data_IF_381776618120
#
_entry.id   IF_381776618120
#
_cell.length_a   1.000
_cell.length_b   1.000
_cell.length_c   1.000
_cell.angle_alpha   90.00
_cell.angle_beta   90.00
_cell.angle_gamma   90.00
#
_symmetry.space_group_name_H-M   'P 1'
#
loop_
_entity.id
_entity.type
_entity.pdbx_description
1 polymer ?
#
# COMPACT_ATOMS: atom_id res chain seq x y z
N UNK A 1 -10.34 -8.99 20.74
CA UNK A 1 -10.53 -8.17 19.35
C UNK A 1 -11.02 -8.25 18.77
N UNK A 2 -12.32 -6.95 18.22
CA UNK A 2 -13.67 -7.51 17.27
C UNK A 2 -12.44 -8.07 15.70
N UNK A 3 -13.04 -9.26 15.45
CA UNK A 3 -12.46 -9.86 14.70
C UNK A 3 -13.11 -9.23 12.94
N UNK A 4 -12.46 -9.30 12.06
CA UNK A 4 -13.23 -8.51 10.91
C UNK A 4 -12.38 -9.78 9.47
N UNK A 5 -13.20 -9.88 8.97
CA UNK A 5 -12.98 -10.84 7.98
C UNK A 5 -13.15 -10.02 6.81
N UNK A 6 -11.73 -10.38 5.94
CA UNK A 6 -11.59 -9.67 4.32
C UNK A 6 -11.26 -10.54 3.51
N UNK A 7 -12.28 -10.32 2.31
CA UNK A 7 -11.98 -11.08 1.43
C UNK A 7 -12.10 -10.45 -0.12
N UNK A 8 -11.90 -11.08 -1.08
CA UNK A 8 -12.14 -10.58 -2.59
C UNK A 8 -13.04 -11.35 -3.25
N UNK A 9 -14.27 -11.04 -4.25
CA UNK A 9 -14.86 -12.02 -5.31
C UNK A 9 -14.54 -11.32 -6.27
N UNK A 10 -13.94 -12.15 -7.54
CA UNK A 10 -14.22 -11.81 -9.21
C UNK A 10 -15.23 -11.55 -9.50
N UNK A 11 -15.23 -10.54 -10.47
CA UNK A 11 -16.32 -9.86 -11.10
C UNK A 11 -16.52 -10.10 -12.49
N UNK A 12 -15.49 -11.21 -12.76
CA UNK A 12 -15.31 -11.64 -14.05
C UNK A 12 -15.30 -12.74 -14.31
N UNK A 13 -16.37 -13.46 -13.29
CA UNK A 13 -16.39 -14.97 -13.10
C UNK A 13 -14.76 -15.95 -13.11
N UNK A 14 -13.51 -14.76 -12.82
CA UNK A 14 -12.19 -15.72 -12.93
C UNK A 14 -11.76 -16.10 -14.17
N UNK A 15 -12.18 -15.53 -15.07
CA UNK A 15 -11.68 -15.02 -16.49
C UNK A 15 -11.26 -14.05 -16.66
N UNK A 16 -9.80 -13.79 -17.35
CA UNK A 16 -9.23 -12.78 -17.63
C UNK A 16 -8.97 -12.20 -18.97
N UNK A 17 -9.91 -13.08 -20.22
CA UNK A 17 -10.15 -12.44 -21.03
C UNK A 17 -11.77 -11.82 -21.45
N UNK A 18 -12.56 -11.49 -20.13
CA UNK A 18 -13.74 -10.49 -19.68
C UNK A 18 -12.96 -8.93 -20.04
N UNK A 19 -14.08 -8.49 -21.01
CA UNK A 19 -13.80 -6.73 -21.00
C UNK A 19 -14.05 -6.14 -19.68
N UNK A 20 -14.14 -6.06 -18.69
CA UNK A 20 -15.13 -5.62 -17.52
C UNK A 20 -14.41 -4.28 -16.49
N UNK A 21 -14.64 -2.97 -16.32
CA UNK A 21 -14.19 -2.05 -15.38
C UNK A 21 -13.58 -2.33 -14.31
N UNK A 22 -14.04 -3.26 -13.83
CA UNK A 22 -13.75 -3.80 -12.21
C UNK A 22 -13.73 -5.07 -12.50
N UNK A 23 -12.24 -5.61 -12.05
CA UNK A 23 -12.21 -7.29 -11.75
C UNK A 23 -12.10 -7.91 -10.49
N UNK A 24 -12.31 -7.46 -9.32
CA UNK A 24 -13.19 -7.75 -7.92
C UNK A 24 -13.28 -6.51 -7.31
N UNK A 25 -14.24 -6.87 -6.53
CA UNK A 25 -14.59 -6.19 -5.21
C UNK A 25 -14.28 -6.85 -3.91
N UNK A 26 -14.09 -6.12 -2.60
CA UNK A 26 -13.21 -6.32 -1.86
C UNK A 26 -14.32 -5.98 -0.75
N UNK A 27 -14.42 -7.09 0.26
CA UNK A 27 -15.48 -7.38 1.29
C UNK A 27 -14.94 -7.34 2.59
N UNK A 28 -15.34 -6.77 3.72
CA UNK A 28 -15.58 -6.65 5.06
C UNK A 28 -16.77 -7.40 5.80
N UNK A 29 -16.14 -8.00 6.64
CA UNK A 29 -17.65 -8.76 7.77
C UNK A 29 -17.01 -8.68 9.35
N UNK A 30 -17.60 -7.75 10.21
CA UNK A 30 -17.15 -7.49 11.46
C UNK A 30 -17.66 -8.53 12.53
N UNK A 31 -17.48 -8.95 13.35
CA UNK A 31 -18.06 -9.97 14.21
C UNK A 31 -18.87 -9.33 14.61
N UNK A 32 -19.70 -10.14 15.30
CA UNK A 32 -20.01 -11.99 15.32
C UNK A 32 -20.52 -12.29 13.73
N UNK A 33 -20.48 -11.57 12.92
CA UNK A 33 -20.65 -12.15 11.47
C UNK A 33 -21.89 -12.08 11.37
N UNK A 34 -22.91 -11.92 11.99
CA UNK A 34 -24.39 -11.97 11.63
C UNK A 34 -24.82 -10.92 11.05
N UNK A 35 -24.16 -9.65 10.45
CA UNK A 35 -24.57 -8.75 9.82
C UNK A 35 -24.19 -8.84 7.95
N UNK A 36 -24.92 -8.70 7.24
CA UNK A 36 -24.15 -8.50 5.66
C UNK A 36 -23.18 -7.81 5.46
N UNK A 37 -22.36 -8.49 4.69
CA UNK A 37 -20.74 -8.46 4.19
C UNK A 37 -21.20 -6.99 3.55
N UNK A 38 -20.36 -5.97 3.71
CA UNK A 38 -19.98 -4.75 3.03
C UNK A 38 -18.78 -4.53 2.31
N UNK A 39 -19.59 -4.32 1.17
CA UNK A 39 -18.38 -3.84 0.37
C UNK A 39 -17.56 -2.41 0.38
N UNK A 40 -16.11 -2.57 -0.02
CA UNK A 40 -15.34 -1.49 0.58
C UNK A 40 -14.73 -0.94 -0.38
N UNK A 41 -14.64 -1.65 -1.70
CA UNK A 41 -13.99 -1.03 -3.10
C UNK A 41 -13.55 -2.10 -3.93
N UNK A 42 -13.28 -1.95 -4.86
CA UNK A 42 -13.48 -2.65 -7.02
C UNK A 42 -11.86 -2.26 -7.17
N UNK A 43 -11.41 -2.91 -7.68
CA UNK A 43 -10.19 -2.86 -8.56
C UNK A 43 -10.22 -2.90 -9.74
N UNK A 44 -9.42 -2.15 -10.52
CA UNK A 44 -9.61 -2.16 -11.77
C UNK A 44 -8.93 -3.20 -12.30
N UNK A 45 -7.75 -4.03 -12.07
CA UNK A 45 -6.66 -4.97 -12.21
C UNK A 45 -7.29 -6.37 -11.29
N UNK A 46 -6.81 -7.45 -10.96
CA UNK A 46 -6.66 -8.18 -10.76
C UNK A 46 -6.40 -8.14 -8.85
N UNK A 47 -6.90 -7.76 -7.65
CA UNK A 47 -6.57 -7.43 -6.29
C UNK A 47 -5.42 -8.31 -6.31
N UNK A 48 -4.50 -8.08 -5.00
CA UNK A 48 -3.12 -8.59 -5.20
C UNK A 48 -2.83 -8.32 -3.26
N UNK A 49 -3.22 -6.89 -2.63
CA UNK A 49 -2.56 -7.11 -1.37
C UNK A 49 -4.02 -5.82 -0.97
N UNK A 50 -4.07 -5.69 0.47
CA UNK A 50 -4.52 -4.84 1.39
C UNK A 50 -3.90 -4.68 2.48
N UNK A 51 -3.48 -3.46 2.87
CA UNK A 51 -2.21 -2.94 3.91
C UNK A 51 -3.35 -2.14 4.48
N UNK A 52 -3.53 -2.44 6.56
CA UNK A 52 -4.68 -1.73 6.98
C UNK A 52 -3.64 -0.69 7.54
N UNK A 53 -3.84 0.71 8.09
CA UNK A 53 -3.52 1.59 8.24
C UNK A 53 -3.79 1.32 9.62
N UNK A 54 -5.33 1.58 9.94
CA UNK A 54 -6.65 2.13 10.91
C UNK A 54 -7.60 1.47 10.39
N UNK A 55 -9.00 1.85 11.57
CA UNK A 55 -10.35 1.81 11.06
C UNK A 55 -10.36 2.64 10.03
N UNK A 56 -9.57 4.10 9.73
CA UNK A 56 -9.96 4.81 8.57
C UNK A 56 -9.19 4.56 7.51
N UNK A 57 -7.99 3.72 7.31
CA UNK A 57 -7.55 3.93 6.00
C UNK A 57 -6.55 2.62 5.71
N UNK A 58 -6.50 2.74 4.47
CA UNK A 58 -5.86 1.13 4.34
C UNK A 58 -5.30 1.55 2.76
N UNK A 59 -4.22 0.86 2.35
CA UNK A 59 -3.04 1.16 1.00
C UNK A 59 -3.75 -0.45 0.03
N UNK A 60 -4.57 -0.68 -1.09
CA UNK A 60 -4.98 -2.02 -1.69
C UNK A 60 -3.98 -1.49 -3.35
N UNK A 61 -3.39 -2.71 -3.76
CA UNK A 61 -2.83 -2.89 -4.70
C UNK A 61 -3.46 -4.08 -5.99
N UNK A 62 -3.82 -3.90 -6.62
CA UNK A 62 -3.97 -4.68 -8.06
C UNK A 62 -2.82 -4.80 -8.98
N UNK A 63 -3.17 -5.98 -10.06
CA UNK A 63 -1.89 -6.21 -11.19
C UNK A 63 -2.74 -6.99 -12.05
N UNK A 64 -1.98 -6.24 -13.60
CA UNK A 64 -2.60 -7.24 -14.73
C UNK A 64 -1.77 -7.67 -15.53
N UNK A 65 -1.58 -9.13 -15.31
CA UNK A 65 -0.86 -9.88 -16.53
C UNK A 65 -0.26 -9.11 -17.25
N UNK A 66 -1.39 -9.45 -18.18
CA UNK A 66 -1.40 -9.49 -19.79
C UNK A 66 -0.34 -7.87 -20.19
N UNK A 67 -0.43 -6.60 -19.55
CA UNK A 67 0.13 -5.06 -19.65
C UNK A 67 1.12 -5.09 -18.60
N UNK A 68 1.73 -6.09 -17.36
CA UNK A 68 2.41 -5.60 -16.62
C UNK A 68 1.85 -4.19 -15.65
N UNK A 69 0.77 -4.36 -15.99
CA UNK A 69 0.01 -2.83 -15.02
C UNK A 69 -0.16 -3.34 -13.83
N UNK A 70 0.36 -2.04 -12.57
CA UNK A 70 0.19 -2.55 -11.20
C UNK A 70 -0.28 -1.09 -11.03
N UNK A 71 -1.54 -1.36 -9.96
CA UNK A 71 -1.76 0.00 -9.26
C UNK A 71 -1.87 0.05 -7.61
N UNK A 72 -1.93 0.88 -7.24
CA UNK A 72 -1.83 1.44 -5.75
C UNK A 72 -2.84 2.36 -5.19
N UNK A 73 -3.62 1.98 -5.00
CA UNK A 73 -4.74 2.53 -4.34
C UNK A 73 -4.83 3.38 -2.51
N UNK A 74 -4.88 4.59 -2.41
CA UNK A 74 -5.53 4.65 -1.59
C UNK A 74 -7.18 4.51 -0.79
N UNK A 75 -7.43 4.18 0.44
CA UNK A 75 -8.47 3.66 0.31
C UNK A 75 -9.09 4.58 1.88
N UNK A 76 -9.80 4.87 1.45
CA UNK A 76 -10.31 6.18 2.94
C UNK A 76 -11.91 5.40 2.96
N UNK A 77 -11.81 4.30 4.65
CA UNK A 77 -12.78 4.07 5.08
C UNK A 77 -13.88 4.61 5.76
N UNK A 78 -13.58 5.69 6.22
CA UNK A 78 -14.14 6.49 7.00
C UNK A 78 -15.46 7.61 6.70
N UNK A 79 -15.29 7.35 5.33
CA UNK A 79 -16.59 7.61 4.50
C UNK A 79 -17.69 6.79 4.61
N UNK A 80 -18.35 7.15 4.76
CA UNK A 80 -20.08 6.18 4.64
C UNK A 80 -20.18 5.53 3.64
N UNK A 81 -19.71 6.26 2.15
CA UNK A 81 -19.27 5.09 1.03
C UNK A 81 -18.03 5.04 1.29
N UNK A 82 -16.69 4.15 1.21
CA UNK A 82 -15.64 4.06 1.43
C UNK A 82 -15.03 5.13 -0.36
N UNK A 83 -13.76 5.68 -0.20
CA UNK A 83 -13.24 6.34 -1.46
C UNK A 83 -12.34 5.71 -1.68
N UNK A 84 -11.66 4.90 -3.03
CA UNK A 84 -10.54 4.92 -3.60
C UNK A 84 -9.91 5.95 -4.54
N UNK A 85 -8.68 6.50 -4.43
CA UNK A 85 -7.83 7.03 -5.06
C UNK A 85 -6.29 6.47 -5.60
N UNK A 86 -6.27 6.40 -6.87
CA UNK A 86 -5.10 6.16 -7.24
C UNK A 86 -3.94 6.64 -6.92
N UNK A 87 -2.97 6.46 -6.34
CA UNK A 87 -1.95 7.11 -5.93
C UNK A 87 -0.44 6.77 -6.76
N UNK A 88 -0.28 5.17 -7.46
CA UNK A 88 0.64 5.08 -8.30
C UNK A 88 -0.40 4.05 -9.17
N UNK A 89 0.25 4.33 -10.82
CA UNK A 89 -1.13 3.37 -12.09
C UNK A 89 1.05 3.40 -13.00
N UNK A 90 1.53 2.26 -13.20
CA UNK A 90 2.73 2.00 -13.60
C UNK A 90 2.82 0.65 -13.87
N UNK A 91 3.76 0.71 -15.05
CA UNK A 91 4.11 -1.07 -15.07
C UNK A 91 5.01 -1.26 -14.51
N UNK A 92 4.95 -2.55 -13.74
CA UNK A 92 5.70 -3.03 -12.99
C UNK A 92 7.03 -3.72 -13.29
N UNK A 93 7.52 -3.60 -14.41
CA UNK A 93 8.92 -3.58 -15.02
C UNK A 93 9.42 -2.54 -15.28
N UNK A 94 8.86 -1.47 -15.17
CA UNK A 94 9.38 0.01 -14.92
C UNK A 94 10.34 -0.31 -14.06
N UNK A 95 10.92 -0.23 -13.43
CA UNK A 95 12.04 -0.37 -11.72
C UNK A 95 12.35 1.03 -11.55
N UNK A 96 12.24 2.13 -12.68
CA UNK A 96 12.86 3.49 -12.29
C UNK A 96 11.86 4.37 -11.83
N UNK A 97 10.68 3.97 -11.77
CA UNK A 97 9.41 5.15 -11.50
C UNK A 97 8.99 4.08 -10.28
N UNK A 98 9.41 2.68 -9.95
CA UNK A 98 8.98 2.47 -8.58
C UNK A 98 9.20 3.34 -7.66
N UNK A 99 7.85 3.25 -6.71
CA UNK A 99 7.53 4.57 -5.78
C UNK A 99 8.21 3.50 -4.23
N UNK A 100 8.32 2.54 -4.43
CA UNK A 100 8.77 1.42 -3.16
C UNK A 100 7.08 0.60 -2.71
N UNK A 101 7.41 0.63 -1.77
CA UNK A 101 6.47 -0.15 -0.64
C UNK A 101 6.71 0.50 0.17
N UNK A 102 4.92 0.76 0.99
CA UNK A 102 4.41 0.74 2.38
C UNK A 102 5.21 0.30 3.43
N UNK A 103 5.86 1.11 4.47
CA UNK A 103 6.59 0.53 5.73
C UNK A 103 5.63 -0.04 6.70
N UNK A 104 5.67 -1.16 7.29
CA UNK A 104 5.08 -1.56 8.17
C UNK A 104 5.20 -1.44 9.32
N UNK A 105 4.87 -1.73 10.92
CA UNK A 105 5.05 -2.09 11.97
C UNK A 105 4.68 -2.82 12.45
N UNK A 106 4.79 -3.27 13.62
CA UNK A 106 3.43 -4.02 14.48
C UNK A 106 2.74 -3.40 15.47
N UNK A 107 1.47 -3.76 15.97
CA UNK A 107 0.37 -3.09 16.16
C UNK A 107 0.21 -3.71 17.39
N UNK A 108 -0.63 -3.14 18.71
CA UNK A 108 -0.81 -3.69 20.06
C UNK A 108 -1.39 -5.50 20.26
N UNK A 109 -1.98 -5.69 18.79
CA UNK A 109 -2.44 -6.85 18.51
C UNK A 109 -0.77 -7.87 17.85
N UNK A 110 0.15 -7.34 18.01
CA UNK A 110 0.77 -8.40 17.37
C UNK A 110 0.57 -8.69 15.30
N UNK A 111 -0.07 -7.59 15.07
CA UNK A 111 -0.48 -7.77 13.48
C UNK A 111 0.31 -6.90 13.10
N UNK A 112 0.81 -6.56 11.77
CA UNK A 112 1.44 -5.62 10.68
C UNK A 112 -0.03 -4.43 9.75
N UNK A 113 0.76 -3.32 10.69
CA UNK A 113 -0.21 -2.59 9.99
C UNK A 113 0.20 -1.40 9.46
N UNK A 114 0.04 -0.62 8.56
CA UNK A 114 0.94 0.60 7.91
C UNK A 114 1.74 1.23 9.28
N UNK A 115 2.73 1.52 8.92
CA UNK A 115 3.96 2.75 9.66
C UNK A 115 3.20 4.47 9.73
N UNK A 116 2.86 4.34 10.94
CA UNK A 116 2.51 6.14 11.28
C UNK A 116 3.64 7.09 11.44
N UNK A 117 3.40 8.10 11.11
CA UNK A 117 4.51 9.46 12.00
C UNK A 117 3.60 9.12 13.17
N UNK A 118 4.20 9.51 14.43
CA UNK A 118 3.86 10.34 15.42
C UNK A 118 2.20 10.59 15.63
N UNK A 119 2.25 11.94 15.10
CA UNK A 119 0.39 13.23 14.56
C UNK A 119 -0.11 12.35 13.71
N UNK A 120 0.29 11.20 12.86
CA UNK A 120 -0.70 9.64 12.35
C UNK A 120 -1.08 10.69 10.78
N UNK A 121 -0.28 11.82 10.64
CA UNK A 121 -0.69 12.60 9.10
C UNK A 121 0.11 11.77 7.92
N UNK A 122 1.14 10.93 8.31
CA UNK A 122 1.86 10.61 7.30
C UNK A 122 2.28 8.95 7.47
N UNK A 123 2.47 8.42 6.60
CA UNK A 123 3.09 6.82 5.99
C UNK A 123 4.21 6.68 5.27
N UNK A 124 5.18 5.59 5.58
CA UNK A 124 6.49 5.79 4.93
C UNK A 124 6.10 4.74 3.90
N UNK A 125 6.72 4.48 2.97
CA UNK A 125 7.96 4.16 1.93
C UNK A 125 9.04 3.44 1.82
N UNK A 126 9.71 2.96 1.67
CA UNK A 126 11.22 2.10 1.36
C UNK A 126 10.83 1.42 0.14
N UNK A 127 11.94 1.79 -0.92
CA UNK A 127 12.35 1.11 -1.96
C UNK A 127 14.20 1.37 -2.74
N UNK A 128 14.24 0.01 -3.82
CA UNK A 128 15.97 0.03 -4.07
C UNK A 128 16.08 1.78 -4.92
N UNK A 129 15.29 1.93 -5.39
CA UNK A 129 15.49 3.43 -5.68
C UNK A 129 16.76 3.49 -6.96
N UNK A 130 15.93 2.28 -7.83
CA UNK A 130 16.75 2.13 -9.46
C UNK A 130 17.25 3.30 -10.03
N UNK A 131 18.45 3.05 -10.61
CA UNK A 131 19.03 4.18 -11.92
C UNK A 131 20.39 3.53 -12.35
N UNK A 132 20.58 4.23 -13.37
CA UNK A 132 21.54 3.85 -14.45
C UNK A 132 22.76 3.79 -13.59
N UNK A 133 23.10 4.24 -13.13
CA UNK A 133 24.49 4.42 -12.01
C UNK A 133 24.58 3.23 -10.78
N UNK A 134 23.19 2.39 -10.34
CA UNK A 134 23.29 1.43 -9.47
C UNK A 134 21.79 1.63 -8.65
N UNK A 135 21.16 0.59 -7.44
CA UNK A 135 20.56 0.96 -6.80
C UNK A 135 21.07 2.33 -5.57
N UNK A 136 20.09 2.97 -5.24
CA UNK A 136 20.31 4.06 -4.25
C UNK A 136 18.64 3.80 -3.67
N UNK A 137 19.18 2.67 -2.32
CA UNK A 137 17.86 2.43 -1.46
C UNK A 137 17.25 3.87 -1.03
N UNK A 138 15.99 3.63 -0.88
CA UNK A 138 15.27 5.01 -0.26
C UNK A 138 14.42 4.86 1.19
N UNK A 139 14.10 6.01 1.93
CA UNK A 139 13.31 6.18 2.54
C UNK A 139 11.84 7.53 2.04
N UNK A 140 10.38 7.41 1.92
CA UNK A 140 10.20 7.92 1.92
C UNK A 140 8.87 8.24 2.54
N UNK A 141 8.64 10.13 3.16
CA UNK A 141 7.19 10.33 3.75
C UNK A 141 6.01 10.38 2.91
N UNK A 142 5.09 9.95 2.75
CA UNK A 142 3.92 10.17 2.31
C UNK A 142 3.02 11.12 3.36
N UNK A 143 2.28 12.11 2.81
CA UNK A 143 1.77 13.11 3.31
C UNK A 143 -0.04 12.43 3.03
N UNK A 144 -0.67 11.93 3.82
CA UNK A 144 -1.82 11.24 3.92
C UNK A 144 -3.45 12.73 3.01
N UNK A 145 -2.60 13.95 3.76
CA UNK A 145 -3.73 14.86 3.26
C UNK A 145 -3.68 15.64 1.70
N UNK A 146 -2.39 14.90 1.82
CA UNK A 146 -1.62 16.32 0.18
C UNK A 146 -1.78 15.60 -0.65
N UNK A 147 -1.26 13.62 -0.72
CA UNK A 147 -0.82 12.62 -1.11
C UNK A 147 0.76 13.09 -2.02
N UNK A 148 1.26 13.78 -1.21
CA UNK A 148 2.45 13.79 -1.94
C UNK A 148 3.66 13.34 -0.93
N UNK A 149 4.91 12.96 -1.94
CA UNK A 149 5.75 11.90 -1.49
C UNK A 149 6.99 13.24 -1.02
N UNK A 150 8.07 12.69 0.12
CA UNK A 150 9.03 13.42 0.37
C UNK A 150 10.14 12.64 0.78
N UNK A 151 11.41 12.51 -0.05
CA UNK A 151 12.43 11.93 0.63
C UNK A 151 13.05 12.42 1.93
N UNK A 152 13.01 11.25 2.59
CA UNK A 152 13.99 11.72 3.99
C UNK A 152 15.28 11.03 4.11
N UNK A 153 15.15 9.89 3.49
CA UNK A 153 16.51 9.28 3.51
C UNK A 153 17.25 8.98 1.98
N UNK A 154 18.29 8.68 1.69
CA UNK A 154 18.58 8.03 0.50
C UNK A 154 20.20 7.57 0.81
N UNK A 155 20.42 6.33 0.69
CA UNK A 155 21.71 5.68 0.32
C UNK A 155 22.69 6.70 -0.89
N UNK A 156 23.86 6.70 -0.44
CA UNK A 156 24.90 7.60 -1.40
C UNK A 156 25.08 6.58 -2.83
N UNK A 157 25.22 5.46 -2.40
CA UNK A 157 25.32 4.75 -3.79
C UNK A 157 26.52 4.54 -4.74
N UNK A 158 27.51 5.33 -3.99
CA UNK A 158 29.29 5.05 -4.30
C UNK A 158 29.76 4.70 -3.51
N UNK A 159 29.87 4.89 -2.00
CA UNK A 159 30.91 4.43 -1.64
C UNK A 159 30.72 2.92 -0.32
N UNK A 160 29.32 3.18 -0.67
CA UNK A 160 28.52 1.89 0.74
C UNK A 160 27.32 1.30 -0.20
N UNK A 161 27.10 0.01 0.20
CA UNK A 161 26.05 -0.68 -0.33
C UNK A 161 25.35 -0.61 1.00
N UNK A 162 24.03 0.22 1.09
CA UNK A 162 23.41 0.28 2.04
C UNK A 162 22.07 0.04 1.96
N UNK A 163 21.02 -0.96 2.74
CA UNK A 163 19.89 -1.17 2.32
C UNK A 163 19.13 -1.11 4.05
N UNK A 164 17.33 -0.55 3.01
CA UNK A 164 16.78 0.20 4.69
C UNK A 164 16.35 -0.98 5.02
N UNK A 165 16.68 -1.39 6.58
CA UNK A 165 16.02 -2.32 7.29
C UNK A 165 14.46 -2.08 8.35
N UNK A 166 14.40 -0.94 8.72
CA UNK A 166 13.88 -0.56 9.36
C UNK A 166 13.66 0.64 9.99
N UNK A 167 12.67 1.42 10.99
CA UNK A 167 12.95 2.63 12.24
C UNK A 167 13.51 2.01 12.75
N UNK A 168 14.57 2.61 13.45
CA UNK A 168 14.81 2.42 15.21
C UNK A 168 14.15 3.60 15.95
N UNK A 169 13.54 4.80 14.92
CA UNK A 169 12.79 5.47 16.07
C UNK A 169 12.43 6.24 15.18
N UNK A 170 11.14 6.35 14.89
CA UNK A 170 10.25 7.45 14.29
C UNK A 170 10.27 8.47 14.47
N UNK A 171 9.95 9.00 15.50
CA UNK A 171 10.13 10.24 16.20
C UNK A 171 11.49 10.92 15.62
N UNK A 172 12.51 10.72 15.48
CA UNK A 172 13.95 11.00 15.06
C UNK A 172 14.08 10.85 14.07
N UNK A 173 13.22 10.30 12.69
CA UNK A 173 14.09 9.80 11.75
C UNK A 173 15.20 8.74 11.97
N UNK A 174 15.41 8.00 12.99
CA UNK A 174 16.13 7.16 12.82
C UNK A 174 16.19 5.89 12.58
N UNK A 175 16.67 5.45 11.34
CA UNK A 175 16.78 4.76 10.30
C UNK A 175 17.70 3.60 10.82
N UNK A 176 17.31 2.09 10.47
CA UNK A 176 18.47 1.54 10.75
C UNK A 176 19.12 0.71 8.97
N UNK A 177 20.33 0.89 8.58
CA UNK A 177 20.47 0.49 7.42
C UNK A 177 21.68 -0.48 7.32
#
# INVERSE_FOLDING_TARGET
VPATLVWTEALDEGDPALDIAYRDAIFLLEAPFDTPKKEIAKTINRFTDIQFGNKSIAVVSDYLWKTRNTKTYFLDLSAKQPAMKIISDRNSEDLYSDPGNFMLARNEFNTYSLLFSPDKKKIFLSGEGYSPEGNRPFVDEYQLASGKTKRIWQADGISTYEQVIDFVDVTKNLILT
#
